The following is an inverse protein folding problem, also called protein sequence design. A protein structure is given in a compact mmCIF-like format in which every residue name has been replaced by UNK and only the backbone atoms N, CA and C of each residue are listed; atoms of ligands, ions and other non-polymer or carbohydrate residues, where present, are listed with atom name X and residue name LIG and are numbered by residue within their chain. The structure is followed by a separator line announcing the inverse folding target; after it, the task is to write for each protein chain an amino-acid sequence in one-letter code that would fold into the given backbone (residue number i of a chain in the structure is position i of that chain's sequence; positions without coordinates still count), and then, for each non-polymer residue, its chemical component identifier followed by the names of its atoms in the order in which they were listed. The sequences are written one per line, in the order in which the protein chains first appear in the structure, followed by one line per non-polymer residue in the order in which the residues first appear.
data_IF_183611275004
#
_entry.id   IF_183611275004
#
_cell.length_a   1.000
_cell.length_b   1.000
_cell.length_c   1.000
_cell.angle_alpha   90.00
_cell.angle_beta   90.00
_cell.angle_gamma   90.00
#
_symmetry.space_group_name_H-M   'P 1'
#
loop_
_entity.id
_entity.type
_entity.pdbx_description
1 polymer ?
#
# COMPACT_ATOMS: atom_id res chain seq x y z
N UNK A 1 0.08 -15.74 10.74
CA UNK A 1 -0.18 -15.51 9.52
C UNK A 1 0.05 -14.46 8.83
N UNK A 2 0.22 -13.61 8.74
CA UNK A 2 0.64 -12.63 7.98
C UNK A 2 2.18 -12.89 7.17
N UNK A 3 3.23 -13.94 7.93
CA UNK A 3 4.35 -14.61 7.11
C UNK A 3 3.67 -15.61 5.88
N UNK A 4 2.73 -16.57 6.63
CA UNK A 4 1.71 -17.49 5.88
C UNK A 4 1.19 -16.82 4.83
N UNK A 5 0.58 -16.19 4.95
CA UNK A 5 -0.44 -15.10 3.99
C UNK A 5 0.45 -14.16 2.56
N UNK A 6 1.01 -13.19 3.33
CA UNK A 6 1.91 -12.38 2.28
C UNK A 6 3.23 -12.23 2.03
N UNK A 7 4.18 -13.39 2.58
CA UNK A 7 5.16 -13.99 1.93
C UNK A 7 5.12 -14.93 1.32
N UNK A 8 4.66 -16.53 2.19
CA UNK A 8 4.55 -17.58 1.38
C UNK A 8 3.57 -17.50 0.28
N UNK A 9 1.99 -17.15 0.45
CA UNK A 9 1.63 -16.84 -0.43
C UNK A 9 1.92 -16.70 -2.05
N UNK A 10 2.33 -15.67 -1.90
CA UNK A 10 3.31 -15.04 -3.27
C UNK A 10 4.48 -16.03 -3.55
N UNK A 11 5.08 -16.53 -3.14
CA UNK A 11 6.04 -17.37 -3.73
C UNK A 11 4.91 -18.98 -4.16
N UNK A 12 4.12 -19.10 -3.62
CA UNK A 12 3.34 -20.27 -3.73
C UNK A 12 1.95 -19.87 -5.27
N UNK A 13 1.91 -18.49 -5.73
CA UNK A 13 1.51 -18.74 -6.53
C UNK A 13 2.55 -18.22 -7.48
N UNK A 14 3.33 -18.15 -7.65
CA UNK A 14 4.43 -17.67 -8.52
C UNK A 14 5.04 -19.14 -8.92
N UNK A 15 5.70 -19.83 -7.87
CA UNK A 15 5.70 -21.47 -8.02
C UNK A 15 4.60 -22.56 -9.10
N UNK A 16 3.13 -21.95 -8.81
CA UNK A 16 2.27 -22.55 -9.12
C UNK A 16 2.34 -22.05 -10.85
N UNK A 17 2.49 -21.08 -10.83
CA UNK A 17 2.81 -20.39 -12.19
C UNK A 17 3.72 -21.08 -13.20
N UNK A 18 4.80 -21.27 -12.31
CA UNK A 18 6.01 -22.07 -12.79
C UNK A 18 6.06 -23.14 -13.34
N UNK A 19 5.44 -24.32 -11.98
CA UNK A 19 5.12 -25.61 -12.24
C UNK A 19 4.04 -26.11 -13.63
N UNK A 20 3.13 -25.01 -13.72
CA UNK A 20 2.22 -25.21 -14.53
C UNK A 20 2.90 -25.13 -16.54
N UNK A 21 4.18 -24.14 -16.71
CA UNK A 21 4.07 -23.89 -17.76
C UNK A 21 3.73 -22.64 -18.07
N UNK A 22 3.35 -21.67 -16.92
CA UNK A 22 3.03 -20.49 -17.84
C UNK A 22 3.20 -19.22 -17.55
N UNK A 23 4.67 -19.33 -17.43
CA UNK A 23 5.78 -18.23 -17.29
C UNK A 23 5.39 -17.07 -18.68
N UNK A 24 5.01 -17.76 -19.68
CA UNK A 24 4.88 -17.26 -20.80
C UNK A 24 3.99 -16.54 -21.18
N UNK A 25 2.59 -16.61 -20.44
CA UNK A 25 1.73 -16.83 -20.53
C UNK A 25 0.72 -15.53 -19.59
N UNK A 26 0.96 -15.64 -18.20
CA UNK A 26 0.61 -14.77 -17.10
C UNK A 26 1.61 -13.97 -16.51
N UNK A 27 0.93 -12.69 -16.72
CA UNK A 27 1.21 -11.54 -16.31
C UNK A 27 1.15 -11.53 -15.11
N UNK A 28 1.88 -11.09 -13.92
CA UNK A 28 1.76 -11.85 -12.32
C UNK A 28 2.19 -9.80 -11.93
N UNK A 29 1.52 -9.41 -11.20
CA UNK A 29 1.15 -8.33 -10.30
C UNK A 29 1.32 -8.67 -8.59
N UNK A 30 2.38 -7.91 -7.95
CA UNK A 30 2.69 -8.10 -6.45
C UNK A 30 1.98 -6.85 -6.01
N UNK A 31 1.05 -6.64 -5.39
CA UNK A 31 0.75 -5.76 -4.23
C UNK A 31 1.87 -5.75 -3.38
N UNK A 32 2.71 -4.65 -3.32
CA UNK A 32 3.72 -4.16 -2.82
C UNK A 32 3.27 -2.99 -1.76
N UNK A 33 3.95 -2.21 -0.87
CA UNK A 33 3.66 -1.28 0.24
C UNK A 33 5.11 -0.38 0.13
N UNK A 34 4.40 1.06 0.91
CA UNK A 34 4.94 1.63 0.65
C UNK A 34 6.16 1.35 2.62
N UNK A 35 5.25 0.58 3.12
CA UNK A 35 6.00 0.05 4.52
C UNK A 35 7.08 -0.70 4.08
N UNK A 36 7.73 -1.06 2.96
CA UNK A 36 8.95 -1.74 2.95
C UNK A 36 10.40 -0.53 3.27
N UNK A 37 9.47 0.56 3.09
CA UNK A 37 10.66 1.80 3.36
C UNK A 37 10.78 2.05 4.83
N UNK A 38 9.63 1.68 5.50
CA UNK A 38 10.18 2.17 7.19
C UNK A 38 9.87 3.00 7.79
N UNK A 39 11.43 2.88 8.23
CA UNK A 39 12.65 3.59 8.84
C UNK A 39 13.33 4.31 7.48
N UNK A 40 12.69 5.19 6.78
CA UNK A 40 12.99 6.02 5.46
C UNK A 40 14.33 6.50 5.42
N UNK A 41 15.47 5.89 4.69
CA UNK A 41 16.64 6.45 4.27
C UNK A 41 16.83 7.63 3.24
N UNK A 42 15.65 8.21 2.72
CA UNK A 42 16.04 9.07 2.07
C UNK A 42 14.76 10.13 2.06
N UNK A 43 15.13 11.50 1.92
CA UNK A 43 13.67 12.22 1.81
C UNK A 43 12.80 11.95 1.06
N UNK A 44 12.80 12.11 -0.66
CA UNK A 44 11.91 11.12 -1.46
C UNK A 44 11.89 9.97 -1.83
N UNK A 45 11.71 9.07 -1.47
CA UNK A 45 11.67 7.27 -1.67
C UNK A 45 11.18 7.16 -3.37
N UNK A 46 11.96 6.34 -3.98
CA UNK A 46 11.73 5.72 -5.24
C UNK A 46 12.23 4.18 -5.39
N UNK A 47 12.27 3.61 -6.18
CA UNK A 47 12.27 2.61 -6.64
C UNK A 47 13.75 1.46 -6.71
N UNK A 48 14.52 3.37 -6.03
CA UNK A 48 16.03 2.69 -5.89
C UNK A 48 16.39 2.67 -4.12
N UNK A 49 15.44 3.11 -3.62
CA UNK A 49 15.41 3.72 -2.07
C UNK A 49 15.80 2.47 -1.40
N UNK A 50 16.99 2.23 -0.46
CA UNK A 50 16.77 0.97 0.50
C UNK A 50 15.60 1.05 1.27
N UNK A 51 15.23 -0.25 1.75
CA UNK A 51 14.26 -0.72 2.07
C UNK A 51 14.67 -0.71 3.91
N UNK A 52 13.89 -0.35 4.99
CA UNK A 52 14.05 -0.41 6.00
C UNK A 52 12.90 -0.85 7.11
N UNK A 53 12.32 -1.65 7.13
CA UNK A 53 10.71 -2.52 7.40
C UNK A 53 10.78 -2.47 8.92
N UNK A 54 9.77 -1.70 9.56
CA UNK A 54 9.79 -1.48 10.88
C UNK A 54 8.06 -2.36 11.19
N UNK A 55 7.78 -3.44 10.45
CA UNK A 55 6.54 -4.19 11.10
C UNK A 55 7.01 -5.40 10.51
N UNK A 56 6.04 -6.55 11.13
CA UNK A 56 6.27 -7.49 10.50
C UNK A 56 5.49 -8.16 9.08
N UNK A 57 4.32 -7.00 9.11
CA UNK A 57 4.32 -7.11 7.84
C UNK A 57 4.69 -6.02 6.62
N UNK A 58 5.52 -5.17 7.10
CA UNK A 58 6.54 -4.88 6.00
C UNK A 58 7.35 -5.96 5.57
N UNK A 59 8.44 -6.36 6.78
CA UNK A 59 8.80 -7.71 6.57
C UNK A 59 8.08 -8.97 5.75
N UNK A 60 7.46 -9.10 5.67
CA UNK A 60 6.59 -10.29 4.94
C UNK A 60 6.31 -9.84 3.61
N UNK A 61 6.17 -8.52 3.50
CA UNK A 61 6.27 -7.61 1.93
C UNK A 61 7.46 -7.37 1.19
N UNK A 62 8.47 -7.70 2.24
CA UNK A 62 9.59 -7.34 1.68
C UNK A 62 10.27 -8.39 1.03
N UNK A 63 10.02 -9.79 1.85
CA UNK A 63 9.68 -11.21 1.24
C UNK A 63 9.25 -11.38 -0.33
N UNK A 64 7.87 -10.98 -0.01
CA UNK A 64 6.83 -11.09 -1.47
C UNK A 64 7.48 -10.36 -2.56
N UNK A 65 8.50 -8.80 -2.41
CA UNK A 65 8.88 -8.16 -3.62
C UNK A 65 10.31 -8.66 -3.45
N UNK A 66 10.95 -9.03 -3.18
CA UNK A 66 12.24 -9.77 -3.69
C UNK A 66 12.01 -10.98 -4.25
N UNK A 67 11.23 -12.07 -3.58
CA UNK A 67 10.34 -13.36 -4.47
C UNK A 67 10.43 -13.11 -6.00
N UNK A 68 9.22 -12.16 -6.06
CA UNK A 68 8.63 -11.64 -7.26
C UNK A 68 9.85 -11.06 -8.05
N UNK A 69 10.68 -10.18 -7.64
CA UNK A 69 11.98 -10.03 -8.06
C UNK A 69 12.79 -11.06 -8.64
N UNK A 70 12.79 -12.42 -7.97
CA UNK A 70 14.26 -13.26 -8.41
C UNK A 70 12.94 -14.48 -8.91
N UNK A 71 11.85 -14.48 -9.15
CA UNK A 71 11.31 -14.86 -10.04
C UNK A 71 11.05 -14.48 -11.68
N UNK A 72 10.95 -12.94 -11.48
CA UNK A 72 10.86 -11.96 -12.73
C UNK A 72 12.85 -12.64 -13.57
N UNK A 73 13.68 -12.26 -12.71
CA UNK A 73 14.91 -12.75 -13.24
C UNK A 73 15.91 -14.03 -13.39
N UNK A 74 15.18 -14.55 -12.86
CA UNK A 74 15.67 -16.56 -12.89
C UNK A 74 14.83 -16.99 -14.28
N UNK A 75 13.49 -16.66 -13.90
CA UNK A 75 12.44 -17.51 -14.86
C UNK A 75 11.74 -16.77 -15.99
N UNK A 76 12.34 -15.31 -16.23
CA UNK A 76 11.80 -14.65 -17.69
C UNK A 76 10.32 -14.57 -17.21
N UNK A 77 9.84 -14.70 -16.35
CA UNK A 77 8.42 -14.05 -15.80
C UNK A 77 8.15 -12.90 -16.07
N UNK A 78 6.68 -12.37 -16.62
CA UNK A 78 5.93 -11.27 -16.34
C UNK A 78 5.94 -10.46 -15.19
N UNK A 79 7.02 -10.36 -14.10
CA UNK A 79 6.23 -10.21 -12.51
C UNK A 79 7.09 -8.78 -12.35
N UNK A 80 5.97 -7.94 -12.03
CA UNK A 80 6.26 -6.38 -11.50
C UNK A 80 5.57 -6.30 -9.57
N UNK A 81 5.80 -5.66 -9.36
CA UNK A 81 6.02 -5.36 -7.70
C UNK A 81 5.23 -3.57 -8.09
N UNK A 82 3.93 -3.40 -7.28
CA UNK A 82 3.73 -1.62 -7.45
C UNK A 82 3.89 -1.83 -5.76
N UNK A 83 5.03 -0.83 -5.50
CA UNK A 83 5.03 -0.36 -4.67
C UNK A 83 4.32 1.06 -4.11
N UNK A 84 3.15 0.59 -3.58
CA UNK A 84 2.10 1.68 -3.39
C UNK A 84 2.22 2.20 -1.61
N UNK A 85 1.81 3.79 -2.34
CA UNK A 85 1.34 4.40 -0.76
C UNK A 85 -0.13 4.30 -0.35
N UNK A 86 -0.60 4.82 0.66
CA UNK A 86 -1.75 4.76 1.02
C UNK A 86 -2.70 5.82 -0.03
N UNK A 87 -3.80 4.36 -0.53
CA UNK A 87 -4.88 4.92 -1.05
C UNK A 87 -6.23 4.35 -0.44
N UNK A 88 -7.26 4.85 -0.26
CA UNK A 88 -8.61 5.92 0.42
C UNK A 88 -9.59 5.76 -0.90
N UNK A 89 -10.65 4.86 0.24
CA UNK A 89 -12.14 5.16 -0.46
C UNK A 89 -13.26 5.33 0.35
N UNK A 90 -14.39 5.56 -0.02
CA UNK A 90 -15.54 5.14 0.83
C UNK A 90 -15.69 3.90 1.76
N UNK A 91 -15.14 2.39 0.93
CA UNK A 91 -14.93 1.20 1.44
C UNK A 91 -14.07 0.72 2.06
N UNK A 92 -13.49 2.11 2.41
CA UNK A 92 -11.55 1.21 3.49
C UNK A 92 -12.09 0.53 4.32
N UNK A 93 -11.26 -0.18 5.29
CA UNK A 93 -11.12 -0.71 5.97
C UNK A 93 -11.78 -0.04 7.55
N UNK A 94 -12.37 -0.25 8.27
CA UNK A 94 -13.16 0.15 9.46
C UNK A 94 -11.51 1.19 10.34
N UNK A 95 -10.99 0.06 10.77
CA UNK A 95 -9.38 0.08 11.67
C UNK A 95 -8.97 1.14 11.26
N UNK A 96 -8.59 1.58 9.65
CA UNK A 96 -7.67 2.19 8.72
C UNK A 96 -7.87 3.85 9.45
N UNK A 97 -6.79 4.62 9.26
CA UNK A 97 -6.72 5.80 10.31
C UNK A 97 -7.64 6.92 9.51
N UNK A 98 -8.11 6.91 8.43
CA UNK A 98 -8.92 7.72 7.45
C UNK A 98 -10.42 7.40 7.68
N UNK A 99 -10.99 6.11 7.53
CA UNK A 99 -12.23 5.89 7.82
C UNK A 99 -12.45 5.95 9.42
N UNK A 100 -11.78 5.14 10.49
CA UNK A 100 -11.79 5.84 11.84
C UNK A 100 -12.37 7.03 12.07
N UNK A 101 -11.23 8.18 11.52
CA UNK A 101 -11.80 9.44 11.30
C UNK A 101 -13.12 9.79 11.16
N UNK A 102 -13.35 9.90 9.77
CA UNK A 102 -14.87 9.75 8.97
C UNK A 102 -15.71 9.31 9.64
N UNK A 103 -15.53 7.60 10.24
CA UNK A 103 -16.84 7.45 11.25
C UNK A 103 -16.94 7.85 12.38
N UNK A 104 -16.23 8.40 12.84
CA UNK A 104 -15.83 9.31 14.50
C UNK A 104 -16.71 10.90 14.16
N UNK A 105 -16.29 11.21 13.21
CA UNK A 105 -16.95 12.66 12.64
C UNK A 105 -18.24 12.06 12.40
N UNK A 106 -18.46 11.18 11.83
CA UNK A 106 -19.93 11.39 11.53
C UNK A 106 -20.90 10.79 13.09
N UNK A 107 -20.12 10.10 13.87
CA UNK A 107 -20.25 9.70 15.29
C UNK A 107 -20.68 11.04 16.00
N UNK A 108 -20.19 11.87 16.00
CA UNK A 108 -19.97 12.97 16.94
C UNK A 108 -21.33 14.23 16.24
N UNK A 109 -21.35 13.99 14.91
CA UNK A 109 -22.10 15.11 14.62
C UNK A 109 -23.77 14.28 15.00
N UNK A 110 -23.80 13.27 14.82
CA UNK A 110 -25.13 12.28 15.16
C UNK A 110 -25.21 12.29 16.64
N UNK A 111 -24.39 12.99 17.95
CA UNK A 111 -24.34 12.40 19.35
C UNK A 111 -24.25 11.16 19.11
N UNK A 112 -23.74 10.28 18.75
CA UNK A 112 -23.29 9.02 19.00
C UNK A 112 -22.02 8.47 19.99
N UNK A 113 -21.11 9.36 19.72
CA UNK A 113 -19.69 9.19 20.25
C UNK A 113 -19.62 11.25 20.64
N UNK A 114 -18.72 11.42 21.76
CA UNK A 114 -18.10 12.53 22.10
C UNK A 114 -16.80 13.07 21.52
N UNK A 115 -15.92 11.69 21.40
CA UNK A 115 -14.48 12.08 21.71
C UNK A 115 -14.18 11.05 20.00
N UNK A 116 -12.81 11.93 19.37
CA UNK A 116 -12.16 10.70 18.75
C UNK A 116 -10.39 10.57 19.55
N UNK A 117 -10.66 9.76 20.03
CA UNK A 117 -9.20 8.91 19.84
C UNK A 117 -8.18 8.43 19.13
N UNK A 118 -7.07 8.91 18.92
CA UNK A 118 -5.70 8.37 17.67
C UNK A 118 -4.75 8.81 18.40
N UNK A 119 -3.50 8.28 18.15
CA UNK A 119 -2.39 8.16 18.26
C UNK A 119 -1.24 9.23 18.10
N UNK A 120 -0.23 9.25 17.40
CA UNK A 120 0.76 10.23 16.74
C UNK A 120 -0.21 10.97 15.63
N UNK A 121 -0.44 12.14 15.88
CA UNK A 121 -1.13 13.01 15.21
C UNK A 121 -0.06 13.88 13.72
N UNK A 122 1.10 13.49 14.26
CA UNK A 122 1.99 14.66 13.42
C UNK A 122 2.72 13.07 12.39
N UNK A 123 2.37 12.09 12.58
CA UNK A 123 2.62 10.93 11.55
C UNK A 123 2.17 11.39 9.92
N UNK A 124 2.81 11.41 9.06
CA UNK A 124 2.91 11.97 7.94
C UNK A 124 2.12 10.55 6.75
N UNK A 125 1.76 10.70 5.76
CA UNK A 125 0.89 9.77 5.12
C UNK A 125 1.43 10.51 3.35
N UNK A 126 1.18 10.07 2.65
CA UNK A 126 1.00 10.18 1.54
C UNK A 126 -0.62 9.37 1.13
N UNK A 127 -1.39 9.92 0.87
CA UNK A 127 -3.33 9.77 0.60
C UNK A 127 -3.09 9.76 -0.93
N UNK A 128 -3.53 8.96 -1.99
CA UNK A 128 -4.17 9.17 -2.90
C UNK A 128 -5.66 8.15 -2.69
N UNK A 129 -6.58 8.13 -4.09
CA UNK A 129 -7.62 7.80 -4.28
C UNK A 129 -7.55 6.30 -4.74
N UNK A 130 -8.27 5.41 -4.19
CA UNK A 130 -7.97 4.00 -4.59
C UNK A 130 -8.41 3.62 -6.38
N UNK A 131 -9.19 4.31 -6.92
CA UNK A 131 -9.12 4.35 -8.47
C UNK A 131 -7.86 4.90 -9.01
N UNK A 132 -7.42 5.54 -8.95
CA UNK A 132 -6.16 6.53 -9.68
C UNK A 132 -4.87 5.11 -9.22
N UNK A 133 -4.78 4.52 -8.29
CA UNK A 133 -3.86 3.19 -8.29
C UNK A 133 -4.34 1.83 -8.29
N UNK A 134 -5.56 1.78 -8.36
CA UNK A 134 -5.98 0.95 -9.34
C UNK A 134 -5.89 0.80 -11.21
N UNK A 135 -6.08 2.12 -11.46
CA UNK A 135 -5.98 2.66 -13.05
C UNK A 135 -3.87 2.69 -12.77
N UNK A 136 -3.25 2.32 -12.13
CA UNK A 136 -1.52 1.89 -11.86
C UNK A 136 -1.33 0.81 -12.17
N UNK A 137 -1.87 0.13 -10.73
CA UNK A 137 -1.51 -1.61 -11.11
C UNK A 137 -2.43 -2.62 -12.87
N UNK A 138 -3.20 -1.71 -13.10
CA UNK A 138 -3.39 -2.06 -14.77
C UNK A 138 -2.19 -1.87 -15.48
N UNK A 139 -1.94 -0.57 -15.73
CA UNK A 139 -0.96 0.08 -16.20
C UNK A 139 0.53 -0.69 -16.06
N UNK A 140 1.03 -0.70 -14.88
CA UNK A 140 1.54 -1.78 -14.97
C UNK A 140 1.96 -3.39 -15.13
N UNK A 141 0.81 -3.71 -15.94
CA UNK A 141 0.38 -5.16 -16.56
C UNK A 141 0.51 -4.79 -17.82
N UNK A 142 -0.07 -3.65 -17.98
CA UNK A 142 0.31 -3.29 -19.49
C UNK A 142 1.95 -2.68 -20.31
N UNK A 143 2.68 -2.47 -19.32
CA UNK A 143 3.80 -1.76 -19.87
C UNK A 143 4.70 -3.07 -20.47
N UNK A 144 5.88 -2.53 -21.06
CA UNK A 144 6.55 -3.62 -22.33
C UNK A 144 7.79 -4.48 -21.64
N UNK A 145 7.77 -4.14 -20.35
CA UNK A 145 8.52 -5.25 -19.34
C UNK A 145 8.17 -4.63 -17.79
N UNK A 146 8.17 -6.11 -17.36
CA UNK A 146 8.24 -6.42 -16.06
C UNK A 146 9.16 -5.40 -15.32
N UNK A 147 8.40 -4.78 -14.45
CA UNK A 147 9.88 -3.93 -13.00
C UNK A 147 9.18 -3.28 -11.83
N UNK A 148 10.01 -2.45 -11.57
CA UNK A 148 9.21 -2.08 -9.62
C UNK A 148 8.78 -0.70 -10.08
N UNK A 149 7.69 -0.55 -9.75
CA UNK A 149 6.69 0.86 -9.31
C UNK A 149 6.65 1.47 -8.35
N UNK A 150 6.69 2.53 -8.31
CA UNK A 150 6.10 3.44 -6.99
C UNK A 150 5.04 4.64 -7.35
N UNK A 151 3.71 4.19 -6.60
CA UNK A 151 2.03 4.66 -6.85
C UNK A 151 2.21 5.44 -5.66
N UNK A 152 2.02 6.83 -6.08
CA UNK A 152 2.34 7.63 -4.88
C UNK A 152 1.82 9.34 -5.35
N UNK A 153 1.24 9.91 -4.63
CA UNK A 153 0.83 11.32 -5.03
C UNK A 153 1.84 12.42 -5.22
N UNK A 154 2.94 11.89 -4.43
CA UNK A 154 4.29 12.81 -3.80
C UNK A 154 3.66 14.09 -3.13
N UNK A 155 2.40 14.48 -2.34
CA UNK A 155 2.00 15.17 -1.68
C UNK A 155 1.84 14.64 -0.05
N UNK A 156 2.50 14.63 1.21
CA UNK A 156 2.44 14.32 2.26
C UNK A 156 1.11 15.23 3.36
N UNK A 157 0.51 14.45 4.09
CA UNK A 157 -0.23 15.19 5.03
C UNK A 157 -0.21 14.85 6.09
N UNK A 158 -0.40 15.52 7.70
CA UNK A 158 -0.25 14.71 8.92
C UNK A 158 -1.64 14.18 9.03
N UNK A 159 -1.58 13.09 10.04
CA UNK A 159 -2.76 12.81 10.63
C UNK A 159 -3.50 13.87 11.11
N UNK A 160 -3.28 15.03 11.59
CA UNK A 160 -3.82 16.26 12.40
C UNK A 160 -4.42 16.83 11.23
N UNK A 161 -3.79 17.26 9.68
CA UNK A 161 -4.40 17.92 8.70
C UNK A 161 -5.62 17.10 8.13
N UNK A 162 -5.63 15.71 7.78
CA UNK A 162 -6.93 15.01 7.69
C UNK A 162 -7.75 15.34 8.79
N UNK A 163 -7.49 15.38 10.00
CA UNK A 163 -8.74 15.37 10.78
C UNK A 163 -8.97 16.90 11.15
N UNK A 164 -8.40 18.09 10.80
CA UNK A 164 -8.40 19.23 10.59
C UNK A 164 -9.66 19.50 9.37
N UNK A 165 -9.27 18.90 8.19
CA UNK A 165 -10.05 19.03 7.18
C UNK A 165 -11.74 18.00 7.01
N UNK A 166 -11.33 16.99 8.22
CA UNK A 166 -12.73 16.08 8.03
C UNK A 166 -13.68 16.88 9.01
N UNK A 167 -13.17 17.72 10.01
CA UNK A 167 -14.29 17.66 10.87
C UNK A 167 -14.75 19.33 10.22
N UNK A 168 -13.97 20.26 9.38
CA UNK A 168 -14.34 21.54 8.53
C UNK A 168 -15.79 21.18 7.61
N UNK A 169 -15.56 19.62 6.81
CA UNK A 169 -16.88 19.43 6.39
C UNK A 169 -18.25 19.35 7.18
N UNK A 170 -17.90 19.61 8.36
CA UNK A 170 -19.17 19.73 9.13
C UNK A 170 -19.25 20.93 10.05
N UNK A 171 -18.81 22.13 9.83
CA UNK A 171 -18.77 23.05 10.52
C UNK A 171 -18.60 23.11 12.10
N UNK A 172 -17.51 22.02 12.50
CA UNK A 172 -16.62 22.02 13.25
C UNK A 172 -15.15 22.33 13.55
N UNK A 173 -15.04 23.65 14.48
CA UNK A 173 -13.78 23.53 14.86
C UNK A 173 -12.86 22.59 15.66
#
# INVERSE_FOLDING_TARGET
YTANADALGTLRLLEGIRLLGLENNVKFYQASTSELYGKVQEEFQNEKTPFYPRSPYGVAKLYSYWITKNYREAYEMFASNGILFNHESSIRGETFVSRKIARAVAGIVHKKQKFLHLGNLNAKRDWGHAKDFVEGMWLILQHKKPDDFVLATSKTYSVKDFVELAFSFVDIE
#
